data_IF_070031588811
#
_entry.id   IF_070031588811
#
_cell.length_a   1.000
_cell.length_b   1.000
_cell.length_c   1.000
_cell.angle_alpha   90.00
_cell.angle_beta   90.00
_cell.angle_gamma   90.00
#
_symmetry.space_group_name_H-M   'P 1'
#
loop_
_entity.id
_entity.type
_entity.pdbx_description
1 polymer ?
#
# COMPACT_ATOMS: atom_id res chain seq x y z
N UNK A 1 22.22 -0.63 12.24
CA UNK A 1 21.75 -1.25 10.99
C UNK A 1 22.35 -3.35 10.68
N UNK A 2 22.29 -3.54 11.93
CA UNK A 2 22.40 -5.14 12.15
C UNK A 2 21.04 -5.70 13.16
N UNK A 3 20.10 -4.60 13.24
CA UNK A 3 18.69 -4.78 14.24
C UNK A 3 18.35 -6.38 13.63
N UNK A 4 18.28 -7.06 14.19
CA UNK A 4 17.48 -8.49 13.90
C UNK A 4 16.47 -8.06 13.25
N UNK A 5 15.46 -8.00 13.39
CA UNK A 5 13.95 -7.31 12.62
C UNK A 5 14.24 -7.06 11.12
N UNK A 6 14.99 -6.41 11.13
CA UNK A 6 15.44 -5.42 9.91
C UNK A 6 16.04 -6.49 8.83
N UNK A 7 16.75 -7.93 9.56
CA UNK A 7 17.52 -8.66 8.95
C UNK A 7 17.01 -9.84 8.38
N UNK A 8 15.91 -9.75 9.26
CA UNK A 8 14.92 -10.95 8.83
C UNK A 8 13.65 -9.96 7.75
N UNK A 9 13.01 -9.19 7.81
CA UNK A 9 12.59 -8.26 6.56
C UNK A 9 13.84 -8.23 5.19
N UNK A 10 14.38 -7.78 4.97
CA UNK A 10 15.38 -8.23 3.98
C UNK A 10 16.02 -9.14 3.67
N UNK A 11 16.30 -10.37 4.90
CA UNK A 11 16.27 -12.31 4.18
C UNK A 11 15.06 -12.79 3.65
N UNK A 12 13.86 -12.63 4.13
CA UNK A 12 13.21 -12.98 3.74
C UNK A 12 12.30 -12.87 2.74
N UNK A 13 12.25 -11.27 2.50
CA UNK A 13 11.86 -11.10 1.06
C UNK A 13 12.95 -11.00 -0.32
N UNK A 14 14.05 -11.39 -0.04
CA UNK A 14 15.46 -12.08 -0.83
C UNK A 14 14.89 -13.24 -0.93
N UNK A 15 14.31 -14.29 -0.24
CA UNK A 15 14.51 -15.61 -0.15
C UNK A 15 13.20 -15.89 -0.91
N UNK A 16 12.24 -14.83 -0.61
CA UNK A 16 11.18 -15.31 -1.83
C UNK A 16 11.50 -15.08 -3.11
N UNK A 17 11.92 -13.77 -3.30
CA UNK A 17 12.15 -13.40 -4.56
C UNK A 17 13.09 -14.57 -5.75
N UNK A 18 14.28 -15.11 -4.68
CA UNK A 18 15.25 -15.86 -5.77
C UNK A 18 14.28 -17.24 -5.49
N UNK A 19 13.14 -17.68 -4.68
CA UNK A 19 12.50 -18.81 -5.13
C UNK A 19 12.14 -19.43 -6.73
N UNK A 20 11.63 -18.00 -7.01
CA UNK A 20 11.40 -17.98 -8.84
C UNK A 20 11.49 -16.74 -9.59
N UNK A 21 12.28 -16.78 -10.49
CA UNK A 21 12.54 -15.67 -10.88
C UNK A 21 11.36 -14.77 -11.83
N UNK A 22 10.58 -15.39 -11.51
CA UNK A 22 8.83 -14.79 -12.23
C UNK A 22 8.12 -14.30 -10.86
N UNK A 23 8.67 -14.21 -9.66
CA UNK A 23 8.19 -13.54 -8.95
C UNK A 23 8.06 -12.39 -8.83
N UNK A 24 7.53 -11.36 -8.49
CA UNK A 24 6.97 -10.03 -8.36
C UNK A 24 6.95 -9.34 -7.16
N UNK A 25 7.58 -8.64 -6.05
CA UNK A 25 7.64 -7.46 -5.11
C UNK A 25 6.47 -6.78 -5.68
N UNK A 26 5.15 -6.94 -5.24
CA UNK A 26 4.50 -5.51 -5.68
C UNK A 26 4.30 -4.73 -4.66
N UNK A 27 4.29 -4.85 -3.31
CA UNK A 27 4.53 -3.81 -2.33
C UNK A 27 4.77 -4.20 -0.83
N UNK A 28 5.39 -3.14 0.27
CA UNK A 28 5.67 -3.55 1.28
C UNK A 28 4.23 -3.08 1.87
N UNK A 29 3.39 -3.83 2.62
CA UNK A 29 2.04 -3.64 3.70
C UNK A 29 2.96 -3.31 5.24
N UNK A 30 3.40 -1.89 5.54
CA UNK A 30 3.72 -1.63 7.12
C UNK A 30 2.62 -0.89 8.06
N UNK A 31 2.71 -1.55 9.05
CA UNK A 31 1.82 -0.88 10.19
C UNK A 31 2.92 -0.84 11.61
N UNK A 32 3.20 -0.05 11.89
CA UNK A 32 3.70 0.42 12.91
C UNK A 32 4.12 1.80 13.26
N UNK A 33 4.27 2.13 14.73
CA UNK A 33 4.25 3.58 15.19
C UNK A 33 4.03 3.39 16.77
N UNK A 34 3.15 2.47 16.73
CA UNK A 34 2.29 2.37 18.66
C UNK A 34 3.03 2.81 19.81
N UNK A 35 4.44 1.90 19.91
CA UNK A 35 5.39 2.28 20.81
C UNK A 35 6.16 3.06 20.37
N UNK A 36 6.62 3.63 19.62
CA UNK A 36 7.23 4.79 19.04
C UNK A 36 6.37 6.08 19.88
N UNK A 37 5.46 6.23 19.37
CA UNK A 37 4.54 7.09 20.35
C UNK A 37 4.62 7.23 21.55
N UNK A 38 5.09 6.18 22.39
CA UNK A 38 4.80 5.74 23.69
C UNK A 38 6.31 6.35 24.64
N UNK A 39 7.36 6.67 23.31
CA UNK A 39 8.50 6.54 23.62
C UNK A 39 8.61 8.21 24.23
N UNK A 40 9.59 8.55 24.47
CA UNK A 40 10.55 9.91 25.01
C UNK A 40 11.58 10.52 23.62
N UNK A 41 11.40 9.04 22.47
CA UNK A 41 12.66 9.63 21.54
C UNK A 41 11.57 9.66 19.96
N UNK A 42 10.20 9.43 20.35
CA UNK A 42 9.41 9.38 19.28
C UNK A 42 9.31 10.36 17.85
N UNK A 43 9.86 11.80 18.51
CA UNK A 43 10.22 12.80 17.05
C UNK A 43 11.77 11.97 16.56
N UNK A 44 12.60 11.09 17.00
CA UNK A 44 13.53 9.88 16.12
C UNK A 44 12.78 9.02 14.71
N UNK A 45 11.46 9.12 14.89
CA UNK A 45 11.02 7.92 14.14
C UNK A 45 10.67 8.07 12.61
N UNK A 46 10.16 9.05 12.29
CA UNK A 46 10.37 9.37 10.77
C UNK A 46 11.77 9.31 10.13
N UNK A 47 12.58 9.64 10.82
CA UNK A 47 14.18 9.64 10.38
C UNK A 47 14.76 8.63 10.19
N UNK A 48 14.09 7.56 11.46
CA UNK A 48 14.83 6.15 11.18
C UNK A 48 14.10 5.16 9.95
N UNK A 49 12.64 6.14 10.49
CA UNK A 49 12.08 4.91 8.92
C UNK A 49 12.53 5.63 7.40
N UNK A 50 12.92 6.50 7.43
CA UNK A 50 13.35 6.96 6.20
C UNK A 50 14.51 6.30 5.50
N UNK A 51 15.61 6.38 6.84
CA UNK A 51 16.91 5.84 6.99
C UNK A 51 16.63 3.67 6.37
N UNK A 52 16.12 2.91 7.32
CA UNK A 52 15.23 1.91 6.84
C UNK A 52 14.88 2.00 5.71
N UNK A 53 13.95 2.77 4.97
CA UNK A 53 13.50 2.70 3.54
C UNK A 53 14.48 2.89 2.64
N UNK A 54 15.05 3.61 2.84
CA UNK A 54 16.57 3.77 1.80
C UNK A 54 17.47 2.41 2.12
N UNK A 55 17.96 2.09 2.88
CA UNK A 55 18.10 1.11 3.24
C UNK A 55 17.65 -0.44 2.20
N UNK A 56 16.21 -0.84 2.76
CA UNK A 56 15.64 -1.87 2.32
C UNK A 56 15.89 -1.47 0.86
N UNK A 57 15.87 -0.26 -0.18
CA UNK A 57 15.58 -0.38 -1.31
C UNK A 57 16.98 -0.62 -1.77
N UNK A 58 18.03 -0.04 -1.34
CA UNK A 58 19.28 -0.32 -1.72
C UNK A 58 19.85 -2.15 -1.81
N UNK A 59 19.10 -2.35 -0.55
CA UNK A 59 19.41 -3.94 -0.67
C UNK A 59 18.91 -5.02 -1.20
N UNK A 60 17.82 -4.40 -1.84
CA UNK A 60 17.15 -5.42 -3.08
C UNK A 60 17.34 -4.58 -4.62
N UNK A 61 18.04 -3.60 -4.41
CA UNK A 61 18.54 -3.65 -5.63
C UNK A 61 19.02 -4.68 -6.81
N UNK A 62 19.96 -5.80 -6.36
CA UNK A 62 20.13 -6.93 -7.10
C UNK A 62 18.94 -7.72 -7.92
N UNK A 63 17.87 -7.57 -7.14
CA UNK A 63 16.31 -8.23 -7.44
C UNK A 63 15.63 -6.74 -8.44
N UNK A 64 16.02 -5.80 -9.10
CA UNK A 64 15.15 -5.17 -9.70
C UNK A 64 14.70 -5.25 -10.96
N UNK A 65 14.86 -6.19 -11.25
CA UNK A 65 13.88 -7.07 -12.16
C UNK A 65 12.55 -7.76 -11.61
N UNK A 66 12.74 -7.85 -10.75
CA UNK A 66 11.52 -8.84 -9.81
C UNK A 66 11.24 -7.46 -8.69
N UNK A 67 11.12 -6.87 -8.80
CA UNK A 67 10.32 -5.37 -8.40
C UNK A 67 8.98 -4.70 -9.07
N UNK A 68 8.32 -4.76 -8.72
CA UNK A 68 7.43 -3.53 -9.05
C UNK A 68 8.00 -2.52 -9.85
N UNK A 69 7.70 -2.01 -11.41
CA UNK A 69 8.22 -0.84 -11.91
C UNK A 69 9.72 -1.64 -12.55
N UNK A 70 9.87 -2.24 -12.04
CA UNK A 70 11.22 -2.81 -12.68
C UNK A 70 12.23 -2.33 -11.74
N UNK A 71 12.43 -1.68 -10.64
CA UNK A 71 12.66 -1.32 -9.39
C UNK A 71 12.69 -1.28 -8.29
N UNK A 72 13.72 -1.75 -7.19
CA UNK A 72 13.20 -1.67 -5.76
C UNK A 72 12.58 -0.30 -5.11
N UNK A 73 13.18 0.95 -6.26
CA UNK A 73 13.11 2.13 -5.63
C UNK A 73 11.73 2.57 -5.92
N UNK A 74 11.03 1.85 -7.06
CA UNK A 74 9.43 2.38 -6.75
C UNK A 74 8.62 1.09 -6.45
N UNK A 75 8.92 0.39 -5.34
CA UNK A 75 7.77 -0.54 -4.31
C UNK A 75 7.46 0.21 -4.12
N UNK A 76 6.11 0.37 -3.85
CA UNK A 76 5.33 1.00 -2.86
C UNK A 76 5.22 0.38 -1.32
N UNK A 77 5.27 1.47 -0.83
CA UNK A 77 5.50 1.18 0.84
C UNK A 77 4.27 1.61 1.19
N UNK A 78 3.14 0.47 1.60
CA UNK A 78 1.56 0.58 2.04
C UNK A 78 1.67 1.08 3.45
N UNK A 79 1.75 2.09 3.72
CA UNK A 79 1.74 2.56 5.30
C UNK A 79 0.36 3.03 5.64
N UNK A 80 -0.04 1.76 6.61
CA UNK A 80 -1.43 1.64 7.18
C UNK A 80 -1.51 2.61 8.71
N UNK A 81 -2.59 2.70 8.92
CA UNK A 81 -2.58 3.97 10.04
C UNK A 81 -3.13 2.78 11.36
N UNK A 82 -3.36 3.69 12.60
CA UNK A 82 -3.23 2.81 14.04
C UNK A 82 -4.96 2.78 14.66
N UNK A 83 -5.21 2.40 15.79
CA UNK A 83 -6.49 2.20 15.94
C UNK A 83 -6.97 3.91 16.84
N UNK A 84 -7.93 3.82 16.80
CA UNK A 84 -8.61 5.43 17.55
C UNK A 84 -7.99 5.60 18.65
N UNK A 85 -7.72 4.35 19.29
CA UNK A 85 -7.35 4.24 21.05
C UNK A 85 -5.54 5.41 20.90
N UNK A 86 -4.83 4.60 20.07
CA UNK A 86 -3.77 5.41 19.93
C UNK A 86 -3.35 7.17 19.59
N UNK A 87 -4.13 7.04 18.55
CA UNK A 87 -4.25 8.54 18.18
C UNK A 87 -4.75 9.36 19.24
N UNK A 88 -5.71 8.70 20.29
CA UNK A 88 -6.87 9.66 21.32
C UNK A 88 -5.37 10.16 21.80
N UNK A 89 -5.04 9.04 22.71
CA UNK A 89 -3.71 8.97 23.71
C UNK A 89 -2.56 9.78 23.68
N UNK A 90 -2.58 9.84 22.47
CA UNK A 90 -0.97 10.04 22.10
C UNK A 90 -1.08 11.32 20.82
N UNK A 91 -1.75 12.43 20.71
CA UNK A 91 -2.24 13.13 19.68
C UNK A 91 -0.86 13.56 19.02
N UNK A 92 -0.23 14.04 19.69
CA UNK A 92 0.93 15.11 19.21
C UNK A 92 2.04 14.30 19.00
N UNK A 93 2.19 13.35 19.42
CA UNK A 93 2.98 12.07 18.78
C UNK A 93 2.98 11.65 17.62
N UNK A 94 1.47 11.10 17.41
CA UNK A 94 0.44 10.42 16.38
C UNK A 94 1.00 11.60 14.86
N UNK A 95 0.85 12.90 15.23
CA UNK A 95 1.14 13.43 14.32
C UNK A 95 2.50 13.73 13.95
N UNK A 96 3.34 13.46 14.60
CA UNK A 96 4.59 12.81 14.01
C UNK A 96 5.45 11.89 13.86
N UNK A 97 4.55 10.94 14.22
CA UNK A 97 4.77 9.54 13.99
C UNK A 97 4.46 9.17 12.37
N UNK A 98 3.10 9.10 12.84
CA UNK A 98 2.07 8.71 11.71
C UNK A 98 2.25 9.99 10.18
N UNK A 99 1.67 11.11 11.27
CA UNK A 99 2.34 11.89 10.00
C UNK A 99 3.77 12.22 9.32
N UNK A 100 4.60 11.59 9.62
CA UNK A 100 5.73 10.79 8.96
C UNK A 100 5.88 10.57 7.63
N UNK A 101 4.52 9.53 7.40
CA UNK A 101 4.00 8.90 6.50
C UNK A 101 3.12 9.32 5.09
N UNK A 102 2.49 10.62 5.78
CA UNK A 102 1.96 11.19 4.88
C UNK A 102 2.24 12.38 3.82
N UNK A 103 1.85 12.33 2.83
CA UNK A 103 2.30 13.23 1.78
C UNK A 103 3.92 12.89 1.14
N UNK A 104 4.12 11.74 1.35
CA UNK A 104 5.61 11.15 0.87
C UNK A 104 5.25 10.40 -0.72
N UNK A 105 3.78 10.16 -1.17
CA UNK A 105 3.93 9.52 -2.32
C UNK A 105 5.01 9.69 -3.46
N UNK A 106 6.16 10.91 -3.74
CA UNK A 106 6.94 11.13 -4.70
C UNK A 106 8.40 9.86 -3.97
N UNK A 107 8.07 9.69 -2.65
CA UNK A 107 9.32 9.05 -2.17
C UNK A 107 8.50 7.35 -2.12
N UNK A 108 7.28 6.69 -2.81
CA UNK A 108 6.73 6.17 -2.98
C UNK A 108 6.32 5.43 -1.54
N UNK A 109 6.23 6.30 -0.59
CA UNK A 109 5.19 5.58 0.47
C UNK A 109 3.60 6.40 0.56
N UNK A 110 2.52 5.19 1.07
CA UNK A 110 1.22 5.78 0.78
C UNK A 110 0.45 5.35 1.91
N UNK A 111 0.21 6.70 2.88
CA UNK A 111 -0.61 6.35 3.97
C UNK A 111 -2.22 6.16 3.53
N UNK A 112 -2.38 5.08 4.32
CA UNK A 112 -3.66 4.49 4.16
C UNK A 112 -4.59 4.08 5.77
N UNK A 113 -5.57 5.29 5.56
CA UNK A 113 -6.28 5.43 6.89
C UNK A 113 -6.92 4.32 6.98
N UNK A 114 -6.99 4.07 8.56
CA UNK A 114 -8.08 2.93 9.30
C UNK A 114 -9.09 3.37 10.31
N UNK A 115 -8.64 4.52 10.47
CA UNK A 115 -9.59 5.14 12.07
C UNK A 115 -10.81 4.66 12.08
N UNK A 116 -11.20 5.33 10.50
CA UNK A 116 -13.09 4.98 10.63
C UNK A 116 -13.40 4.97 9.08
N UNK A 117 -14.42 4.24 9.33
CA UNK A 117 -15.67 3.62 7.96
C UNK A 117 -15.87 4.91 7.20
N UNK A 118 -16.53 4.86 6.29
CA UNK A 118 -17.34 6.17 5.34
C UNK A 118 -18.40 6.40 5.43
N UNK A 119 -18.78 6.06 6.77
CA UNK A 119 -19.67 6.92 7.87
C UNK A 119 -19.33 7.77 8.77
N UNK A 120 -18.33 7.80 9.07
CA UNK A 120 -17.17 8.23 10.21
C UNK A 120 -17.01 7.14 11.48
N UNK A 121 -17.84 5.88 11.27
CA UNK A 121 -17.63 5.24 12.65
C UNK A 121 -16.47 4.49 13.02
N UNK A 122 -15.64 4.73 14.28
CA UNK A 122 -14.69 4.09 14.28
C UNK A 122 -14.79 2.42 13.84
N UNK A 123 -13.25 2.05 13.61
CA UNK A 123 -13.29 0.53 12.99
C UNK A 123 -12.84 0.06 14.28
N UNK A 124 -13.88 -1.17 14.23
CA UNK A 124 -13.48 -2.26 15.35
C UNK A 124 -12.38 -2.46 15.83
N UNK A 125 -12.14 -2.26 17.37
CA UNK A 125 -10.60 -2.91 18.12
C UNK A 125 -11.63 -4.10 18.71
N UNK A 126 -10.43 -4.68 19.43
CA UNK A 126 -10.68 -5.64 20.45
C UNK A 126 -11.70 -5.07 21.80
N UNK A 127 -11.72 -4.30 21.83
CA UNK A 127 -13.05 -3.75 22.92
C UNK A 127 -13.73 -4.42 22.90
N UNK A 128 -14.34 -5.79 23.95
CA UNK A 128 -15.61 -5.97 23.94
C UNK A 128 -17.00 -5.66 23.61
N UNK A 129 -17.00 -4.26 23.23
CA UNK A 129 -18.29 -3.79 22.70
C UNK A 129 -18.29 -3.68 21.34
N UNK A 130 -17.33 -3.45 20.54
CA UNK A 130 -16.74 -2.72 19.32
C UNK A 130 -16.76 -5.06 18.67
N UNK A 131 -16.94 -5.54 19.25
CA UNK A 131 -16.02 -6.87 18.60
C UNK A 131 -16.61 -7.76 19.25
N UNK A 132 -18.26 -8.20 19.58
CA UNK A 132 -19.14 -8.96 20.26
C UNK A 132 -19.05 -10.50 19.36
N UNK A 133 -19.68 -11.45 20.05
CA UNK A 133 -20.06 -12.85 19.29
C UNK A 133 -21.43 -12.67 18.76
N UNK A 134 -21.33 -12.92 17.42
CA UNK A 134 -21.81 -13.81 16.34
C UNK A 134 -22.16 -14.67 16.01
N UNK A 135 -23.38 -15.88 16.83
CA UNK A 135 -23.03 -17.61 17.15
C UNK A 135 -23.90 -17.96 15.79
N UNK A 136 -24.93 -17.01 15.11
CA UNK A 136 -25.32 -17.47 13.69
C UNK A 136 -23.93 -17.40 12.72
N UNK A 137 -23.10 -17.13 12.44
CA UNK A 137 -22.40 -17.09 12.52
C UNK A 137 -21.17 -17.75 12.43
N UNK A 138 -20.89 -18.91 13.56
CA UNK A 138 -20.02 -19.20 14.08
C UNK A 138 -19.03 -18.10 14.25
N UNK A 139 -19.09 -16.92 14.49
CA UNK A 139 -18.01 -16.19 14.98
C UNK A 139 -17.90 -15.49 16.47
N UNK A 140 -16.65 -16.07 17.73
CA UNK A 140 -17.20 -15.44 18.68
C UNK A 140 -15.34 -14.33 18.57
N UNK A 141 -16.00 -13.31 18.60
CA UNK A 141 -15.25 -12.23 18.87
C UNK A 141 -14.24 -11.65 20.39
N UNK A 142 -13.84 -10.42 20.38
CA UNK A 142 -12.81 -10.47 21.15
C UNK A 142 -13.43 -9.98 22.46
N UNK A 143 -14.71 -10.02 22.65
CA UNK A 143 -16.40 -10.45 23.52
C UNK A 143 -15.80 -12.13 24.57
N UNK A 144 -15.48 -12.77 24.18
CA UNK A 144 -15.33 -14.22 24.20
C UNK A 144 -14.27 -14.34 25.25
N UNK A 145 -13.40 -13.33 25.11
CA UNK A 145 -11.76 -13.10 25.51
C UNK A 145 -12.04 -12.71 27.48
N UNK A 146 -11.20 -13.16 27.85
CA UNK A 146 -10.76 -13.20 29.32
C UNK A 146 -9.27 -13.14 29.34
N UNK A 147 -9.30 -12.26 30.88
CA UNK A 147 -7.38 -11.55 31.17
C UNK A 147 -6.40 -13.67 30.55
N UNK A 148 -7.49 -14.52 30.85
CA UNK A 148 -6.44 -15.44 30.74
C UNK A 148 -6.12 -16.15 29.64
N UNK A 149 -6.68 -15.15 28.18
CA UNK A 149 -6.11 -15.85 27.02
C UNK A 149 -6.47 -14.56 25.96
N UNK A 150 -6.52 -13.27 26.39
CA UNK A 150 -6.29 -12.10 25.73
C UNK A 150 -4.70 -11.63 25.49
N UNK A 151 -4.81 -10.74 24.34
CA UNK A 151 -3.14 -10.55 23.80
C UNK A 151 -2.86 -8.96 24.99
N UNK A 152 -3.59 -8.43 25.09
CA UNK A 152 -3.43 -7.09 25.98
C UNK A 152 -4.94 -6.39 26.65
N UNK A 153 -4.11 -6.44 27.98
CA UNK A 153 -5.32 -5.96 29.20
C UNK A 153 -6.06 -4.56 28.68
N UNK A 154 -4.87 -3.72 28.10
CA UNK A 154 -6.10 -2.29 27.29
C UNK A 154 -6.57 -2.85 25.82
N UNK A 155 -7.97 -3.62 25.74
CA UNK A 155 -7.95 -3.68 24.60
C UNK A 155 -8.04 -3.05 23.09
N UNK A 156 -8.71 -1.40 23.26
CA UNK A 156 -8.75 -1.10 21.93
C UNK A 156 -7.57 -0.70 21.22
N UNK A 157 -6.19 -1.00 21.96
CA UNK A 157 -5.08 -0.63 21.48
C UNK A 157 -4.94 -1.30 20.03
N UNK A 158 -5.43 -2.59 19.68
CA UNK A 158 -5.72 -3.33 18.63
C UNK A 158 -7.00 -4.07 17.67
N UNK A 159 -7.19 -3.67 16.45
CA UNK A 159 -7.91 -4.00 15.31
C UNK A 159 -8.61 -4.96 15.77
N UNK A 160 -9.78 -5.31 15.74
CA UNK A 160 -10.59 -6.49 15.80
C UNK A 160 -9.72 -7.59 14.81
N UNK A 161 -10.59 -8.63 14.88
CA UNK A 161 -10.42 -9.73 13.92
C UNK A 161 -11.61 -9.42 12.95
N UNK A 162 -12.42 -8.85 12.62
CA UNK A 162 -13.35 -8.50 11.89
C UNK A 162 -12.77 -6.92 11.18
N UNK A 163 -12.29 -6.45 11.85
CA UNK A 163 -12.02 -5.02 11.08
C UNK A 163 -10.99 -5.59 9.99
N UNK A 164 -9.78 -6.58 10.33
CA UNK A 164 -8.92 -7.07 9.75
C UNK A 164 -9.53 -8.79 9.01
N UNK A 165 -10.73 -8.72 8.79
CA UNK A 165 -11.35 -9.25 7.33
C UNK A 165 -12.32 -8.39 6.34
N UNK A 166 -12.41 -7.09 6.64
CA UNK A 166 -13.28 -5.88 6.43
C UNK A 166 -12.41 -5.21 5.67
N UNK A 167 -12.56 -3.77 6.51
CA UNK A 167 -11.79 -2.32 6.02
C UNK A 167 -10.27 -2.52 5.92
N UNK A 168 -9.89 -2.99 7.00
CA UNK A 168 -8.25 -2.97 6.60
C UNK A 168 -7.85 -3.21 5.20
N UNK A 169 -7.75 -5.04 5.14
CA UNK A 169 -7.42 -5.34 3.99
C UNK A 169 -8.18 -4.66 2.65
N UNK A 170 -9.63 -4.48 2.65
CA UNK A 170 -10.05 -3.48 1.38
C UNK A 170 -9.23 -2.66 1.29
N UNK A 171 -8.69 -1.43 2.36
CA UNK A 171 -8.28 -0.29 2.02
C UNK A 171 -6.42 -0.60 1.72
N UNK A 172 -6.00 -1.68 1.83
CA UNK A 172 -4.55 -1.84 1.78
C UNK A 172 -4.79 -2.36 0.18
N UNK A 173 -5.07 -3.24 -0.25
CA UNK A 173 -5.54 -3.65 -0.80
C UNK A 173 -6.07 -2.51 -2.47
N UNK A 174 -6.66 -1.77 -2.08
CA UNK A 174 -7.49 -0.80 -2.79
C UNK A 174 -5.66 0.27 -2.89
N UNK A 175 -4.86 0.60 -1.96
CA UNK A 175 -3.74 1.17 -2.08
C UNK A 175 -2.69 0.43 -3.09
N UNK A 176 -2.78 -0.86 -2.65
CA UNK A 176 -1.41 -1.57 -3.70
C UNK A 176 -2.40 -1.57 -5.22
N UNK A 177 -3.37 -1.69 -5.28
CA UNK A 177 -3.81 -1.59 -6.78
C UNK A 177 -3.26 -0.08 -7.33
N UNK A 178 -4.01 1.15 -6.42
CA UNK A 178 -3.66 2.20 -7.03
C UNK A 178 -2.18 2.63 -7.18
N UNK A 179 -1.39 2.68 -6.32
CA UNK A 179 0.12 1.91 -6.29
C UNK A 179 0.91 1.58 -7.03
N UNK A 180 0.60 0.36 -7.70
CA UNK A 180 1.21 -1.15 -8.34
C UNK A 180 0.52 -1.62 -9.11
N UNK A 181 -0.77 -1.79 -8.95
CA UNK A 181 -1.69 -2.81 -9.62
C UNK A 181 -2.21 -2.38 -10.91
N UNK A 182 -2.24 -0.98 -11.54
CA UNK A 182 -3.04 -0.23 -12.84
C UNK A 182 -2.39 -0.96 -13.88
N UNK A 183 -1.48 -2.09 -13.73
CA UNK A 183 -0.25 -1.92 -15.05
C UNK A 183 -1.53 -2.97 -15.78
N UNK A 184 -1.32 -2.91 -16.86
CA UNK A 184 -1.73 -3.95 -18.09
C UNK A 184 -1.67 -5.52 -17.78
N UNK A 185 0.00 -5.85 -17.27
CA UNK A 185 0.30 -6.85 -17.19
C UNK A 185 -0.57 -7.76 -16.25
N UNK A 186 -0.22 -6.49 -14.85
CA UNK A 186 -1.04 -7.32 -13.36
C UNK A 186 -1.89 -7.53 -13.50
N UNK A 187 -3.57 -6.62 -14.06
CA UNK A 187 -4.86 -6.91 -14.79
C UNK A 187 -5.22 -8.15 -15.46
N UNK A 188 -4.00 -8.34 -16.48
CA UNK A 188 -4.41 -9.60 -17.27
C UNK A 188 -3.40 -10.77 -17.07
N UNK A 189 -3.21 -10.73 -15.74
CA UNK A 189 -2.22 -11.70 -15.24
C UNK A 189 -1.16 -12.09 -16.31
N UNK A 190 -0.62 -11.40 -16.90
CA UNK A 190 0.75 -11.50 -18.08
C UNK A 190 1.91 -11.03 -16.72
N UNK A 191 3.15 -11.69 -17.14
CA UNK A 191 4.30 -11.25 -16.79
C UNK A 191 4.77 -9.15 -17.17
N UNK A 192 5.31 -8.57 -15.87
CA UNK A 192 5.14 -7.33 -16.49
C UNK A 192 6.74 -7.62 -17.86
N UNK A 193 6.33 -6.55 -18.94
CA UNK A 193 7.46 -6.16 -19.52
C UNK A 193 8.49 -5.55 -19.07
N UNK A 194 9.54 -6.08 -18.38
CA UNK A 194 10.33 -5.58 -18.18
C UNK A 194 11.28 -4.89 -18.93
N UNK A 195 10.98 -3.03 -19.14
CA UNK A 195 11.83 -2.00 -20.34
C UNK A 195 13.74 -2.48 -19.61
N UNK A 196 14.44 -3.27 -20.16
CA UNK A 196 15.86 -2.81 -19.69
C UNK A 196 16.18 -1.45 -19.62
N UNK A 197 16.43 -0.98 -18.51
CA UNK A 197 16.93 0.32 -17.83
C UNK A 197 18.23 0.89 -19.00
N UNK A 198 18.23 2.01 -19.51
CA UNK A 198 19.21 2.17 -21.10
C UNK A 198 20.23 2.58 -19.99
N UNK A 199 21.03 1.98 -20.17
CA UNK A 199 22.63 1.64 -20.38
C UNK A 199 23.35 1.79 -21.62
N UNK A 200 23.82 3.10 -22.01
CA UNK A 200 24.59 3.09 -23.44
C UNK A 200 24.31 4.69 -23.95
N UNK A 201 25.22 5.04 -23.79
CA UNK A 201 25.44 6.75 -24.59
C UNK A 201 25.20 6.26 -25.86
N UNK A 202 24.73 6.69 -26.66
CA UNK A 202 24.42 6.85 -28.08
C UNK A 202 23.23 7.79 -28.86
N UNK A 203 23.40 9.10 -28.52
CA UNK A 203 22.59 9.69 -29.78
C UNK A 203 22.09 9.77 -30.53
N UNK A 204 20.83 9.64 -30.38
CA UNK A 204 19.63 8.83 -31.37
C UNK A 204 18.45 10.24 -31.08
N UNK A 205 18.42 10.82 -32.69
CA UNK A 205 17.52 11.80 -32.25
C UNK A 205 16.29 11.40 -32.14
N UNK A 206 15.49 12.67 -32.27
CA UNK A 206 13.79 13.12 -31.41
C UNK A 206 13.03 11.46 -31.59
N UNK A 207 12.82 10.44 -30.44
CA UNK A 207 11.90 9.66 -30.81
C UNK A 207 10.68 9.89 -30.39
N UNK A 208 9.26 10.04 -31.36
CA UNK A 208 8.84 10.29 -31.02
C UNK A 208 7.87 9.61 -30.09
N UNK A 209 7.83 9.97 -28.60
CA UNK A 209 7.37 9.23 -27.53
C UNK A 209 5.68 8.88 -27.64
N UNK A 210 5.68 7.70 -28.54
CA UNK A 210 3.96 7.37 -28.55
C UNK A 210 4.07 6.11 -27.61
N UNK A 211 4.40 6.48 -26.44
CA UNK A 211 3.96 6.16 -24.76
C UNK A 211 2.55 5.51 -24.34
N UNK A 212 1.70 4.54 -25.09
CA UNK A 212 0.81 4.47 -25.24
C UNK A 212 0.45 4.09 -23.74
N UNK A 213 -0.08 4.93 -23.32
CA UNK A 213 -0.57 4.56 -21.29
C UNK A 213 -1.64 3.53 -21.07
N UNK A 214 -1.92 2.69 -21.36
CA UNK A 214 -3.29 1.53 -21.40
C UNK A 214 -3.68 1.91 -19.78
N UNK A 215 -4.74 2.82 -19.71
CA UNK A 215 -5.05 2.94 -18.27
C UNK A 215 -6.35 2.35 -18.51
N UNK A 216 -6.80 1.44 -17.39
CA UNK A 216 -8.02 0.50 -17.63
C UNK A 216 -9.23 1.26 -16.62
N UNK A 217 -9.70 1.57 -17.14
CA UNK A 217 -11.36 2.27 -16.44
C UNK A 217 -12.02 1.07 -15.87
N UNK A 218 -12.27 1.25 -14.15
CA UNK A 218 -13.08 0.40 -13.81
C UNK A 218 -14.30 -0.49 -14.33
N UNK A 219 -14.81 -1.85 -14.49
CA UNK A 219 -16.08 -1.82 -15.22
C UNK A 219 -17.10 -1.37 -15.24
N UNK A 220 -17.15 -0.57 -13.84
CA UNK A 220 -18.78 -0.15 -13.59
C UNK A 220 -19.18 1.06 -13.33
N UNK A 221 -18.25 2.01 -13.99
CA UNK A 221 -18.95 3.19 -14.42
C UNK A 221 -18.67 3.78 -16.28
N UNK A 222 -18.35 2.79 -17.12
CA UNK A 222 -17.82 2.95 -18.11
C UNK A 222 -17.92 4.35 -18.83
N UNK A 223 -18.01 5.51 -17.84
CA UNK A 223 -17.69 7.15 -18.49
C UNK A 223 -16.50 7.74 -17.87
N UNK A 224 -15.37 7.98 -18.81
CA UNK A 224 -14.20 8.84 -17.94
C UNK A 224 -15.04 10.19 -17.37
N UNK A 225 -16.09 10.32 -17.23
CA UNK A 225 -16.13 12.45 -16.81
C UNK A 225 -17.04 11.68 -15.39
N UNK A 226 -17.40 10.03 -15.33
CA UNK A 226 -18.08 10.07 -13.86
C UNK A 226 -16.97 9.85 -12.63
N UNK A 227 -15.53 9.85 -13.67
CA UNK A 227 -14.25 9.08 -12.53
C UNK A 227 -13.25 10.30 -12.34
N UNK A 228 -14.10 11.79 -12.62
CA UNK A 228 -13.13 13.18 -12.49
C UNK A 228 -12.65 13.71 -13.66
N UNK A 229 -12.71 12.81 -14.74
CA UNK A 229 -11.71 12.71 -15.94
C UNK A 229 -12.01 14.01 -17.12
N UNK A 230 -11.69 15.05 -17.34
CA UNK A 230 -11.87 15.56 -18.48
C UNK A 230 -10.85 15.80 -19.73
N UNK A 231 -11.14 14.65 -21.09
CA UNK A 231 -10.48 14.61 -22.30
C UNK A 231 -10.45 15.70 -23.00
N UNK A 232 -9.26 16.49 -23.21
CA UNK A 232 -9.14 17.34 -24.25
C UNK A 232 -8.68 16.61 -25.63
N UNK A 233 -8.62 17.31 -26.78
CA UNK A 233 -8.48 17.12 -27.96
C UNK A 233 -8.48 15.34 -28.49
N UNK A 234 -9.37 14.67 -27.76
CA UNK A 234 -9.93 13.04 -28.19
C UNK A 234 -11.07 12.73 -28.45
N UNK A 235 -11.64 12.03 -29.17
CA UNK A 235 -12.74 11.24 -29.25
C UNK A 235 -13.05 10.03 -28.27
N UNK A 236 -13.57 9.68 -27.87
CA UNK A 236 -13.90 8.17 -26.95
C UNK A 236 -14.65 7.13 -27.91
N UNK A 237 -14.17 6.09 -28.53
CA UNK A 237 -14.61 4.74 -28.84
C UNK A 237 -14.78 4.09 -28.02
N UNK A 238 -15.52 3.02 -28.50
CA UNK A 238 -15.86 1.69 -27.96
C UNK A 238 -15.37 0.78 -29.35
N UNK A 239 -14.36 -0.15 -28.87
CA UNK A 239 -13.97 -0.80 -30.40
C UNK A 239 -13.84 -2.46 -29.39
N UNK A 240 -14.56 -3.28 -29.65
CA UNK A 240 -13.97 -4.76 -28.49
C UNK A 240 -13.80 -4.60 -27.17
N UNK A 241 -14.68 -3.54 -26.71
CA UNK A 241 -14.64 -3.87 -25.09
C UNK A 241 -13.26 -3.07 -24.56
N UNK A 242 -12.43 -2.66 -25.43
CA UNK A 242 -11.94 -1.71 -25.28
C UNK A 242 -11.39 -0.31 -25.49
N UNK A 243 -10.87 0.65 -24.08
CA UNK A 243 -11.15 2.08 -24.40
C UNK A 243 -9.85 2.27 -25.38
N UNK A 244 -10.00 2.90 -26.70
CA UNK A 244 -9.05 3.59 -27.44
C UNK A 244 -9.53 5.73 -27.47
N UNK A 245 -8.30 6.02 -26.93
CA UNK A 245 -8.20 7.34 -27.38
C UNK A 245 -7.49 7.77 -28.55
N UNK A 246 -7.93 8.15 -29.45
CA UNK A 246 -7.61 8.86 -30.71
C UNK A 246 -7.31 10.05 -30.78
N UNK A 247 -6.29 10.77 -31.01
CA UNK A 247 -5.80 12.57 -31.16
C UNK A 247 -6.32 12.58 -32.52
N UNK A 248 -7.57 13.51 -32.49
CA UNK A 248 -8.40 14.06 -33.59
C UNK A 248 -7.48 15.05 -34.59
N UNK A 249 -7.27 14.23 -35.76
CA UNK A 249 -7.03 15.00 -36.67
C UNK A 249 -7.70 16.45 -37.09
N UNK A 250 -7.20 17.46 -37.00
CA UNK A 250 -7.77 18.66 -37.69
C UNK A 250 -7.83 18.36 -39.30
#
# INVERSE_FOLDING_TARGET
MGKPLYQDLIARTKAALQKNPKNVLLAVCWMQGEFDMSAATHAQQPALFTAMLTRFRADLSVFNAQCHGGSAADVPWICGDTTYYWKNTYATQYDTVYGGYKNRESEGVYFVPFMTDGNGVNTATNAPAEDPDIPASGYYGAASRTNGNQVSSNRPTHFSSWARRSIIPDRLATAILNAAGRTSAFISGKAPEIKPSPGGNTPSGPSADTSVRTISLLPAAGEAAAQGWSIKDGGIQLSDGVFKITKQKQ
#
